data_IF_771902593588
#
_entry.id   IF_771902593588
#
_cell.length_a   1.000
_cell.length_b   1.000
_cell.length_c   1.000
_cell.angle_alpha   90.00
_cell.angle_beta   90.00
_cell.angle_gamma   90.00
#
_symmetry.space_group_name_H-M   'P 1'
#
loop_
_entity.id
_entity.type
_entity.pdbx_description
1 polymer ?
#
# COMPACT_ATOMS: atom_id res chain seq x y z
N UNK A 1 20.92 2.65 -35.35
CA UNK A 1 19.62 0.69 -34.66
C UNK A 1 20.07 0.57 -33.53
N UNK A 2 21.14 0.08 -33.06
CA UNK A 2 21.06 -0.18 -31.39
C UNK A 2 21.41 0.82 -30.28
N UNK A 3 21.88 2.08 -30.48
CA UNK A 3 21.79 3.45 -30.14
C UNK A 3 20.45 4.23 -30.05
N UNK A 4 19.37 4.19 -31.12
CA UNK A 4 18.52 4.45 -31.68
C UNK A 4 17.02 4.21 -30.52
N UNK A 5 17.72 2.26 -30.32
CA UNK A 5 16.69 1.79 -29.53
C UNK A 5 17.13 2.12 -28.01
N UNK A 6 18.65 2.01 -27.46
CA UNK A 6 19.11 2.82 -26.55
C UNK A 6 18.34 4.15 -25.41
N UNK A 7 18.12 4.90 -26.94
CA UNK A 7 17.59 6.41 -26.67
C UNK A 7 16.47 6.59 -26.69
N UNK A 8 15.84 5.59 -27.03
CA UNK A 8 14.37 5.53 -27.26
C UNK A 8 13.59 4.78 -26.17
N UNK A 9 14.94 3.47 -25.20
CA UNK A 9 14.10 3.21 -23.84
C UNK A 9 14.85 3.69 -22.77
N UNK A 10 15.71 5.17 -22.95
CA UNK A 10 15.63 6.28 -21.72
C UNK A 10 14.63 6.82 -21.82
N UNK A 11 14.44 6.97 -22.57
CA UNK A 11 13.07 8.54 -22.65
C UNK A 11 11.84 7.96 -22.22
N UNK A 12 11.18 6.58 -22.34
CA UNK A 12 10.66 5.88 -21.78
C UNK A 12 10.30 5.85 -20.77
N UNK A 13 10.89 6.15 -19.65
CA UNK A 13 11.02 5.53 -18.17
C UNK A 13 11.34 6.84 -17.38
N UNK A 14 11.55 8.41 -18.03
CA UNK A 14 11.82 9.53 -17.47
C UNK A 14 10.95 9.78 -16.22
N UNK A 15 10.07 9.94 -16.45
CA UNK A 15 8.91 10.47 -15.92
C UNK A 15 8.78 9.28 -14.53
N UNK A 16 9.03 8.12 -14.66
CA UNK A 16 9.03 7.01 -13.33
C UNK A 16 10.54 7.23 -13.13
N UNK A 17 11.87 7.54 -13.29
CA UNK A 17 12.76 7.71 -13.00
C UNK A 17 12.81 8.87 -11.84
N UNK A 18 12.48 10.48 -12.05
CA UNK A 18 12.12 11.91 -11.86
C UNK A 18 11.02 11.25 -10.45
N UNK A 19 10.02 10.41 -10.28
CA UNK A 19 9.03 9.79 -9.28
C UNK A 19 9.74 9.79 -8.13
N UNK A 20 10.99 8.70 -8.66
CA UNK A 20 11.80 7.96 -7.12
C UNK A 20 12.82 9.17 -6.99
N UNK A 21 13.17 9.59 -7.65
CA UNK A 21 14.32 10.97 -6.94
C UNK A 21 13.33 11.71 -6.57
N UNK A 22 11.73 11.82 -6.54
CA UNK A 22 11.04 12.93 -6.16
C UNK A 22 11.00 12.06 -4.63
N UNK A 23 10.66 10.95 -4.67
CA UNK A 23 9.61 10.21 -3.58
C UNK A 23 11.62 10.03 -2.61
N UNK A 24 12.23 9.53 -3.10
CA UNK A 24 13.77 9.98 -2.46
C UNK A 24 13.96 10.59 -1.49
N UNK A 25 13.98 11.96 -1.94
CA UNK A 25 13.86 13.18 -1.68
C UNK A 25 13.19 13.76 -0.55
N UNK A 26 11.53 13.53 -0.78
CA UNK A 26 10.39 13.63 0.36
C UNK A 26 10.65 12.47 1.66
N UNK A 27 11.06 11.51 1.53
CA UNK A 27 11.20 10.72 2.84
C UNK A 27 12.35 10.43 2.95
N UNK A 28 13.34 11.88 2.72
CA UNK A 28 14.66 12.02 3.44
C UNK A 28 14.87 12.04 4.62
N UNK A 29 15.40 10.71 5.54
CA UNK A 29 15.79 11.05 7.30
C UNK A 29 14.70 10.36 7.57
N UNK A 30 13.60 10.14 7.33
CA UNK A 30 12.21 8.87 7.77
C UNK A 30 13.12 7.58 8.06
N UNK A 31 12.46 6.79 8.68
CA UNK A 31 12.68 5.77 8.92
C UNK A 31 11.19 4.73 9.43
N UNK A 32 10.88 3.37 8.22
CA UNK A 32 9.58 2.65 8.66
C UNK A 32 9.40 2.36 10.78
N UNK A 33 8.59 2.47 10.56
CA UNK A 33 8.08 1.88 12.01
C UNK A 33 8.29 0.50 12.53
N UNK A 34 9.17 0.23 13.51
CA UNK A 34 9.25 -0.68 14.35
C UNK A 34 10.34 -1.45 13.64
N UNK A 35 11.11 -0.66 12.23
CA UNK A 35 12.02 -1.13 11.37
C UNK A 35 13.32 -0.28 12.09
N UNK A 36 14.46 -0.38 11.92
CA UNK A 36 15.79 0.68 11.45
C UNK A 36 15.97 0.74 10.21
N UNK A 37 14.87 1.42 9.07
CA UNK A 37 15.37 1.42 7.87
C UNK A 37 15.02 2.24 7.08
N UNK A 38 15.42 2.89 5.92
CA UNK A 38 15.10 3.72 5.41
C UNK A 38 13.53 3.41 4.69
N UNK A 39 12.76 5.04 4.68
CA UNK A 39 11.21 4.81 4.17
C UNK A 39 10.98 4.10 3.26
N UNK A 40 12.06 5.39 2.76
CA UNK A 40 11.83 5.21 1.05
C UNK A 40 12.46 3.27 0.41
N UNK A 41 12.59 1.99 0.77
CA UNK A 41 12.14 1.10 0.91
C UNK A 41 11.01 0.81 0.34
N UNK A 42 10.07 0.89 1.40
CA UNK A 42 8.37 0.73 1.21
C UNK A 42 8.04 1.73 -0.10
N UNK A 43 7.89 2.41 -0.52
CA UNK A 43 7.26 2.99 -1.76
C UNK A 43 8.03 2.18 -3.28
N UNK A 44 9.62 2.11 -3.05
CA UNK A 44 10.25 1.14 -3.75
C UNK A 44 9.56 -0.46 -4.16
N UNK A 45 9.62 -0.65 -2.74
CA UNK A 45 8.84 -2.35 -3.03
C UNK A 45 7.37 -1.97 -3.46
N UNK A 46 6.56 -1.22 -3.10
CA UNK A 46 5.21 -1.18 -3.68
C UNK A 46 5.20 -0.58 -5.34
N UNK A 47 6.01 0.45 -5.54
CA UNK A 47 6.36 0.35 -6.93
C UNK A 47 6.70 -1.06 -7.43
N UNK A 48 7.92 -2.21 -7.06
CA UNK A 48 8.02 -3.49 -7.64
C UNK A 48 7.14 -4.48 -7.64
N UNK A 49 6.21 -4.45 -6.71
CA UNK A 49 4.64 -4.96 -6.75
C UNK A 49 4.03 -5.18 -7.90
N UNK A 50 3.71 -3.38 -8.42
CA UNK A 50 2.48 -2.62 -8.75
C UNK A 50 3.27 -2.66 -10.70
N UNK A 51 4.39 -3.14 -10.41
CA UNK A 51 4.95 -3.16 -12.28
C UNK A 51 4.66 -4.71 -12.31
N UNK A 52 4.30 -5.84 -11.51
CA UNK A 52 3.69 -6.94 -12.05
C UNK A 52 2.78 -7.27 -12.38
N UNK A 53 1.83 -6.05 -12.13
CA UNK A 53 0.48 -6.11 -12.79
C UNK A 53 -0.10 -5.01 -13.90
N UNK A 54 1.06 -4.00 -14.16
CA UNK A 54 1.11 -2.43 -14.93
C UNK A 54 2.35 -1.97 -15.62
N UNK A 55 2.66 -1.71 -16.73
CA UNK A 55 3.80 -1.16 -16.89
C UNK A 55 3.31 0.60 -17.62
N UNK A 56 2.07 0.74 -17.01
CA UNK A 56 1.42 2.00 -17.04
C UNK A 56 2.36 3.09 -16.09
N UNK A 57 2.77 4.56 -16.66
CA UNK A 57 3.71 5.22 -16.24
C UNK A 57 3.37 6.09 -14.94
N UNK A 58 2.07 6.31 -15.61
CA UNK A 58 1.19 7.22 -14.23
C UNK A 58 0.89 6.33 -13.52
N UNK A 59 0.74 4.93 -13.60
CA UNK A 59 0.14 4.10 -12.31
C UNK A 59 1.74 3.43 -11.32
N UNK A 60 2.95 3.61 -11.91
CA UNK A 60 4.40 3.43 -11.61
C UNK A 60 4.63 4.56 -10.83
N UNK A 61 3.99 5.81 -10.96
CA UNK A 61 4.44 7.31 -10.67
C UNK A 61 3.50 7.26 -9.20
N UNK A 62 2.58 7.15 -9.61
CA UNK A 62 1.50 6.94 -8.47
C UNK A 62 2.12 6.16 -7.33
N UNK A 63 1.93 4.62 -7.37
CA UNK A 63 2.81 4.20 -6.10
C UNK A 63 4.36 4.25 -5.74
N UNK A 64 5.09 5.00 -6.61
CA UNK A 64 6.27 5.17 -5.63
C UNK A 64 6.22 6.35 -4.87
N UNK A 65 4.84 7.49 -4.78
CA UNK A 65 4.49 8.17 -4.48
C UNK A 65 3.53 9.10 -3.53
N UNK A 66 3.01 7.43 -3.70
CA UNK A 66 1.83 7.35 -2.99
C UNK A 66 1.38 7.97 -1.38
N UNK A 67 2.76 7.85 -0.86
CA UNK A 67 2.54 8.16 0.71
C UNK A 67 3.44 9.24 0.69
N UNK A 68 3.57 10.11 -0.25
CA UNK A 68 4.89 11.19 -0.10
C UNK A 68 3.92 12.54 0.40
N UNK A 69 2.69 12.60 -0.01
CA UNK A 69 1.55 14.18 0.32
C UNK A 69 1.06 13.28 2.13
N UNK A 70 1.36 12.48 2.65
CA UNK A 70 0.33 11.88 3.92
C UNK A 70 1.63 11.93 4.49
N UNK A 71 2.77 11.59 4.46
CA UNK A 71 3.73 11.21 5.44
C UNK A 71 4.95 12.78 5.13
N UNK A 72 4.69 13.49 4.04
CA UNK A 72 5.80 14.83 3.85
C UNK A 72 5.53 15.90 3.57
N UNK A 73 6.02 17.09 3.68
CA UNK A 73 5.65 18.58 3.17
C UNK A 73 4.96 18.55 1.57
N UNK A 74 5.28 17.24 1.38
CA UNK A 74 4.56 17.48 -0.66
C UNK A 74 3.54 17.72 -0.49
N UNK A 75 2.88 18.37 -1.42
CA UNK A 75 1.44 18.97 -1.25
C UNK A 75 0.66 18.04 -3.27
N UNK A 76 -0.18 17.79 -3.26
CA UNK A 76 -1.57 17.39 -4.25
C UNK A 76 -0.92 18.22 -5.39
N UNK A 77 -0.70 19.40 -5.14
CA UNK A 77 -0.61 20.45 -6.06
C UNK A 77 1.24 20.44 -6.68
N UNK A 78 1.71 20.11 -6.15
CA UNK A 78 3.14 19.93 -6.52
C UNK A 78 3.19 18.39 -7.25
N UNK A 79 2.97 17.52 -6.79
CA UNK A 79 2.40 15.87 -7.38
C UNK A 79 1.87 16.32 -9.02
N UNK A 80 0.56 17.25 -8.78
CA UNK A 80 -0.25 17.19 -10.10
C UNK A 80 0.92 18.37 -11.27
N UNK A 81 1.46 18.92 -10.53
CA UNK A 81 2.37 19.95 -11.27
C UNK A 81 3.39 19.02 -12.26
N UNK A 82 4.08 18.49 -11.09
CA UNK A 82 5.70 17.90 -11.83
C UNK A 82 5.20 16.26 -12.60
N UNK A 83 3.89 15.89 -12.40
CA UNK A 83 3.81 14.61 -13.00
C UNK A 83 2.12 14.24 -13.46
N UNK A 84 1.62 15.20 -13.14
CA UNK A 84 0.18 15.44 -14.33
C UNK A 84 -0.87 14.98 -12.77
N UNK A 85 -2.08 15.36 -13.13
CA UNK A 85 -3.67 15.10 -12.90
C UNK A 85 -3.86 13.74 -12.68
N UNK A 86 -3.60 12.88 -13.21
CA UNK A 86 -4.10 11.53 -12.62
C UNK A 86 -2.84 10.94 -11.31
N UNK A 87 -1.13 11.26 -12.29
CA UNK A 87 -0.50 10.68 -10.71
C UNK A 87 -1.11 11.67 -9.80
N UNK A 88 -1.53 12.51 -9.35
CA UNK A 88 -1.88 13.25 -8.24
C UNK A 88 -3.29 12.66 -8.06
N UNK A 89 -4.15 12.26 -8.78
CA UNK A 89 -5.22 11.48 -8.28
C UNK A 89 -5.18 10.71 -7.83
N UNK A 90 -4.05 9.75 -8.22
CA UNK A 90 -4.09 8.51 -7.47
C UNK A 90 -2.75 8.09 -6.26
N UNK A 91 -2.51 9.35 -6.10
CA UNK A 91 -2.04 9.50 -4.46
C UNK A 91 -2.57 10.18 -3.99
N UNK A 92 -3.73 10.90 -4.30
CA UNK A 92 -4.76 11.37 -3.35
C UNK A 92 -5.70 10.30 -2.34
N UNK A 93 -5.85 9.12 -3.44
CA UNK A 93 -6.65 8.20 -3.10
C UNK A 93 -5.76 7.24 -1.65
N UNK A 94 -4.69 7.61 -2.14
CA UNK A 94 -3.81 6.77 -0.52
C UNK A 94 -3.61 7.52 0.19
N UNK A 95 -4.44 8.96 0.34
CA UNK A 95 -4.14 9.54 1.38
C UNK A 95 -5.33 9.88 2.43
N UNK A 96 -5.25 9.51 4.10
CA UNK A 96 -6.21 9.21 4.49
C UNK A 96 -6.49 10.62 4.98
N UNK A 97 -7.68 11.24 5.69
CA UNK A 97 -8.38 12.20 6.43
C UNK A 97 -7.74 11.53 7.52
N UNK A 98 -6.68 12.35 8.74
CA UNK A 98 -6.40 12.04 9.39
C UNK A 98 -7.35 12.63 10.67
N UNK A 99 -8.70 13.28 10.45
CA UNK A 99 -9.18 13.33 11.32
C UNK A 99 -8.82 13.95 13.25
N UNK A 100 -8.10 15.09 12.61
CA UNK A 100 -6.94 15.68 13.68
C UNK A 100 -7.91 16.01 14.91
N UNK A 101 -8.95 16.33 14.62
CA UNK A 101 -10.14 16.58 16.06
C UNK A 101 -10.30 15.28 16.65
N UNK A 102 -10.14 14.26 16.82
CA UNK A 102 -10.59 13.26 17.71
C UNK A 102 -8.89 12.32 18.27
N UNK A 103 -9.02 11.50 18.92
CA UNK A 103 -7.75 10.62 18.92
C UNK A 103 -7.29 9.44 17.88
N UNK A 104 -6.06 9.49 18.08
CA UNK A 104 -6.31 8.64 16.52
C UNK A 104 -6.52 6.99 17.11
N UNK A 105 -6.53 6.70 18.18
CA UNK A 105 -7.36 5.57 18.44
C UNK A 105 -8.96 5.34 18.52
N UNK A 106 -9.57 6.88 18.59
CA UNK A 106 -11.26 6.62 18.27
C UNK A 106 -11.02 7.26 16.82
N UNK A 107 -10.65 7.84 15.84
CA UNK A 107 -10.74 7.88 14.29
C UNK A 107 -10.42 6.51 13.91
N UNK A 108 -9.51 5.64 14.11
CA UNK A 108 -8.81 4.78 13.29
C UNK A 108 -10.22 3.88 12.68
N UNK A 109 -11.29 3.44 13.35
CA UNK A 109 -12.32 2.69 12.83
C UNK A 109 -13.00 3.63 11.37
N UNK A 110 -13.39 4.70 11.96
CA UNK A 110 -13.96 5.59 10.95
C UNK A 110 -13.03 5.79 9.94
N UNK A 111 -11.50 6.25 9.78
CA UNK A 111 -10.46 6.53 8.97
C UNK A 111 -10.69 5.14 7.90
N UNK A 112 -10.36 3.88 8.44
CA UNK A 112 -10.09 2.84 7.81
C UNK A 112 -11.51 2.16 6.94
N UNK A 113 -12.77 2.28 7.73
CA UNK A 113 -14.02 2.07 6.89
C UNK A 113 -14.17 3.14 5.67
N UNK A 114 -13.54 4.72 6.04
CA UNK A 114 -13.82 5.42 5.13
C UNK A 114 -12.67 5.25 3.64
N UNK A 115 -11.60 4.82 4.15
CA UNK A 115 -10.69 4.06 2.99
C UNK A 115 -11.31 3.09 2.20
N UNK A 116 -12.12 2.02 3.00
CA UNK A 116 -12.85 0.72 2.06
C UNK A 116 -13.91 1.61 1.32
N UNK A 117 -14.83 2.30 1.80
CA UNK A 117 -15.37 3.12 0.89
C UNK A 117 -15.10 3.61 -0.24
N UNK A 118 -14.09 4.46 -0.60
CA UNK A 118 -13.79 4.75 -1.55
C UNK A 118 -12.55 4.46 -2.57
N UNK A 119 -12.32 3.01 -2.28
CA UNK A 119 -11.80 2.32 -2.88
C UNK A 119 -12.85 1.69 -3.35
N UNK A 120 -13.77 1.09 -2.80
CA UNK A 120 -15.19 0.33 -3.51
C UNK A 120 -15.69 1.12 -4.72
N UNK A 121 -16.22 2.37 -4.68
CA UNK A 121 -16.97 3.59 -5.09
C UNK A 121 -16.39 3.89 -6.02
N UNK A 122 -14.81 4.89 -5.81
CA UNK A 122 -14.46 5.83 -6.29
C UNK A 122 -13.22 5.60 -7.29
N UNK A 123 -12.35 4.46 -6.66
CA UNK A 123 -10.97 3.92 -6.98
C UNK A 123 -10.96 3.39 -8.39
N UNK A 124 -10.31 3.62 -9.55
CA UNK A 124 -10.19 2.95 -10.84
C UNK A 124 -9.21 1.92 -10.75
N UNK A 125 -8.30 1.19 -11.46
CA UNK A 125 -7.53 -0.14 -11.35
C UNK A 125 -6.68 0.55 -11.24
N UNK A 126 -6.13 1.38 -11.32
CA UNK A 126 -4.49 1.89 -11.40
C UNK A 126 -4.43 2.27 -9.58
N UNK A 127 -5.42 2.98 -8.91
CA UNK A 127 -5.73 3.02 -7.30
C UNK A 127 -5.83 1.51 -6.57
N UNK A 128 -6.90 1.14 -7.69
CA UNK A 128 -6.72 -0.47 -7.08
C UNK A 128 -5.40 -1.55 -7.15
N UNK A 129 -4.55 -1.39 -7.85
CA UNK A 129 -3.10 -2.20 -8.47
C UNK A 129 -2.18 -1.58 -7.00
N UNK A 130 -2.31 0.39 -6.78
CA UNK A 130 -1.27 0.67 -5.93
C UNK A 130 -1.95 0.11 -4.45
N UNK A 131 -3.05 0.09 -4.20
CA UNK A 131 -3.75 -0.43 -2.98
C UNK A 131 -2.90 -1.60 -2.62
N UNK A 132 -2.95 -2.69 -3.50
CA UNK A 132 -2.89 -4.19 -3.45
C UNK A 132 -1.23 -4.09 -2.93
N UNK A 133 -0.42 -3.31 -3.99
CA UNK A 133 1.27 -3.04 -3.84
C UNK A 133 1.39 -2.73 -2.34
N UNK A 134 0.69 -1.47 -1.40
CA UNK A 134 1.06 -0.81 -0.65
C UNK A 134 0.01 -1.98 -0.04
N UNK A 135 -0.53 -2.84 0.32
CA UNK A 135 -0.82 -3.97 1.69
C UNK A 135 -0.44 -5.27 1.68
N UNK A 136 0.33 -5.15 0.49
CA UNK A 136 1.36 -6.42 0.65
C UNK A 136 2.45 -6.11 1.46
N UNK A 137 2.68 -5.05 0.64
CA UNK A 137 4.58 -4.45 1.76
C UNK A 137 4.04 -4.44 2.95
N UNK A 138 2.96 -3.93 3.36
CA UNK A 138 2.54 -3.32 4.86
C UNK A 138 2.83 -4.88 5.24
N UNK A 139 1.80 -5.88 5.20
CA UNK A 139 1.66 -7.34 5.64
C UNK A 139 3.05 -8.00 5.97
N UNK A 140 3.87 -8.10 4.89
CA UNK A 140 5.04 -8.36 4.45
C UNK A 140 5.72 -7.95 6.19
N UNK A 141 5.66 -6.80 6.07
CA UNK A 141 6.54 -6.04 7.85
C UNK A 141 5.95 -6.74 8.88
N UNK A 142 4.91 -6.51 8.88
CA UNK A 142 4.13 -6.97 9.72
C UNK A 142 4.21 -8.64 10.20
N UNK A 143 4.29 -9.89 8.81
CA UNK A 143 4.61 -11.08 9.06
C UNK A 143 6.03 -10.65 10.02
N UNK A 144 7.15 -10.00 9.35
CA UNK A 144 8.56 -10.09 9.82
C UNK A 144 8.78 -9.52 11.10
N UNK A 145 7.54 -8.60 11.60
CA UNK A 145 8.21 -8.03 13.13
C UNK A 145 7.24 -9.36 14.44
N UNK A 146 6.14 -10.27 13.17
CA UNK A 146 5.49 -11.14 14.46
C UNK A 146 6.33 -12.45 14.18
N UNK A 147 6.91 -12.54 13.29
CA UNK A 147 8.36 -13.45 13.34
C UNK A 147 9.29 -13.48 14.18
N UNK A 148 9.58 -12.24 14.51
CA UNK A 148 10.82 -11.84 14.91
C UNK A 148 10.48 -11.10 16.81
N UNK A 149 9.22 -11.18 16.85
CA UNK A 149 9.04 -10.72 18.26
C UNK A 149 7.30 -10.84 18.85
N UNK A 150 7.08 -11.95 18.08
CA UNK A 150 5.74 -12.61 18.62
C UNK A 150 4.62 -11.74 18.98
N UNK A 151 3.85 -11.35 19.93
CA UNK A 151 2.25 -10.67 20.30
C UNK A 151 2.86 -9.44 20.88
N UNK A 152 4.52 -9.34 20.99
CA UNK A 152 4.80 -8.13 21.14
C UNK A 152 4.76 -7.35 20.10
N UNK A 153 5.29 -7.87 19.07
CA UNK A 153 5.00 -7.20 17.65
C UNK A 153 4.08 -6.08 17.49
N UNK A 154 2.55 -6.33 17.91
CA UNK A 154 1.35 -5.14 17.68
C UNK A 154 1.74 -3.77 18.80
N UNK A 155 2.67 -4.19 19.91
CA UNK A 155 3.00 -2.74 20.13
C UNK A 155 3.24 -1.57 19.61
N UNK A 156 4.27 -1.85 18.23
CA UNK A 156 4.67 -1.04 17.27
C UNK A 156 3.72 -0.46 16.69
N UNK A 157 2.39 -0.43 16.72
CA UNK A 157 1.08 -0.32 15.98
C UNK A 157 0.22 0.99 17.15
N UNK A 158 -0.90 1.74 16.95
CA UNK A 158 -1.61 2.09 17.15
C UNK A 158 -2.97 1.78 17.82
N UNK A 159 -3.57 1.08 16.81
CA UNK A 159 -4.60 -0.37 16.70
C UNK A 159 -3.67 -1.40 17.49
N UNK A 160 -4.43 -1.72 18.21
CA UNK A 160 -3.20 -3.26 18.50
C UNK A 160 -4.28 -4.59 18.80
N UNK A 161 -4.94 -4.46 18.62
CA UNK A 161 -6.31 -5.14 18.09
C UNK A 161 -6.23 -6.38 16.83
N UNK A 162 -5.61 -7.23 16.01
CA UNK A 162 -5.51 -8.26 15.30
C UNK A 162 -6.67 -8.66 14.87
N UNK A 163 -8.08 -8.92 15.33
CA UNK A 163 -8.76 -8.56 14.37
C UNK A 163 -9.63 -7.49 13.93
N UNK A 164 -9.05 -6.38 14.38
CA UNK A 164 -10.03 -5.09 13.90
C UNK A 164 -8.88 -5.14 12.09
N UNK A 165 -7.10 -5.31 12.66
CA UNK A 165 -6.59 -5.14 11.74
C UNK A 165 -7.28 -6.05 10.25
N UNK A 166 -7.28 -7.26 10.61
CA UNK A 166 -7.83 -8.40 10.08
C UNK A 166 -9.57 -8.31 9.41
N UNK A 167 -10.67 -7.59 9.71
CA UNK A 167 -11.19 -6.83 9.60
C UNK A 167 -10.90 -5.78 8.18
N UNK A 168 -10.02 -5.00 8.07
CA UNK A 168 -9.75 -3.83 7.53
C UNK A 168 -9.00 -4.21 6.44
N UNK A 169 -7.68 -5.28 6.21
CA UNK A 169 -7.26 -6.20 5.30
C UNK A 169 -8.25 -7.18 4.82
N UNK A 170 -9.41 -7.42 5.35
CA UNK A 170 -10.12 -8.52 4.46
C UNK A 170 -10.94 -7.36 3.57
N UNK A 171 -11.47 -6.76 4.33
CA UNK A 171 -12.86 -5.83 3.50
C UNK A 171 -12.19 -5.19 2.69
N UNK A 172 -10.26 -4.45 2.37
CA UNK A 172 -9.49 -3.73 0.89
C UNK A 172 -9.52 -5.02 -0.06
N UNK A 173 -9.11 -6.26 0.15
CA UNK A 173 -9.02 -7.53 -0.29
C UNK A 173 -10.38 -8.02 -1.37
N UNK A 174 -11.50 -7.30 -0.63
CA UNK A 174 -12.86 -7.69 -1.47
C UNK A 174 -13.32 -6.40 -2.05
N UNK A 175 -12.87 -5.50 -1.54
CA UNK A 175 -13.00 -4.33 -2.44
C UNK A 175 -11.98 -3.99 -3.88
N UNK A 176 -11.10 -4.87 -3.98
CA UNK A 176 -9.72 -5.03 -4.74
C UNK A 176 -9.94 -6.66 -5.82
N UNK A 177 -11.27 -7.30 -5.91
CA UNK A 177 -11.40 -8.60 -6.34
C UNK A 177 -11.78 -8.88 -7.57
N UNK A 178 -11.41 -7.26 -8.67
CA UNK A 178 -11.91 -7.32 -10.05
C UNK A 178 -10.22 -7.46 -10.29
N UNK A 179 -9.07 -7.63 -9.19
CA UNK A 179 -7.76 -7.67 -9.38
C UNK A 179 -7.34 -9.29 -9.03
N UNK A 180 -8.61 -10.22 -8.87
CA UNK A 180 -8.19 -11.54 -8.50
C UNK A 180 -7.55 -12.52 -9.60
N UNK A 181 -7.08 -12.23 -10.84
CA UNK A 181 -6.05 -12.53 -11.94
C UNK A 181 -4.68 -12.37 -11.35
N UNK A 182 -4.71 -11.31 -10.59
CA UNK A 182 -3.14 -11.06 -10.72
C UNK A 182 -2.35 -11.86 -9.36
N UNK A 183 -0.89 -12.07 -9.29
CA UNK A 183 -0.44 -13.25 -8.51
C UNK A 183 -0.22 -11.96 -7.93
N UNK A 184 -0.30 -10.93 -7.55
CA UNK A 184 -0.14 -9.76 -6.37
C UNK A 184 -1.52 -10.04 -5.06
N UNK A 185 -2.40 -9.75 -6.17
CA UNK A 185 -4.17 -10.25 -5.15
C UNK A 185 -3.91 -11.63 -4.14
N UNK A 186 -3.32 -12.84 -4.58
CA UNK A 186 -3.01 -13.95 -4.49
C UNK A 186 -2.33 -14.20 -3.19
N UNK A 187 -1.46 -13.30 -3.39
CA UNK A 187 0.03 -12.71 -2.18
C UNK A 187 -0.60 -12.36 -1.28
N UNK A 188 -1.46 -11.49 -1.33
CA UNK A 188 -2.19 -10.35 -0.43
C UNK A 188 -2.63 -11.07 0.53
N UNK A 189 -3.90 -12.25 -0.69
CA UNK A 189 -4.98 -13.14 0.29
C UNK A 189 -4.12 -14.09 1.30
N UNK A 190 -2.70 -14.69 0.85
CA UNK A 190 -2.24 -15.75 1.31
C UNK A 190 -1.37 -14.90 3.19
N UNK A 191 -1.18 -13.41 2.72
CA UNK A 191 -0.16 -12.76 4.17
C UNK A 191 -1.37 -12.41 4.55
N UNK A 192 -2.89 -12.04 4.54
CA UNK A 192 -4.00 -11.99 5.18
C UNK A 192 -3.87 -13.19 6.00
N UNK A 193 -3.58 -14.73 5.65
CA UNK A 193 -4.17 -15.63 6.10
C UNK A 193 -2.67 -16.02 7.35
N UNK A 194 -1.43 -15.65 6.59
CA UNK A 194 -0.13 -15.99 7.66
C UNK A 194 -0.35 -15.00 8.97
N UNK A 195 -0.86 -13.90 8.52
CA UNK A 195 -0.76 -12.80 10.06
C UNK A 195 -1.55 -12.83 11.13
N UNK A 196 -2.83 -13.19 10.12
CA UNK A 196 -3.86 -12.96 11.06
C UNK A 196 -4.55 -14.41 10.98
N UNK A 197 -4.72 -15.37 11.05
CA UNK A 197 -5.10 -16.91 10.27
C UNK A 197 -5.45 -17.42 12.44
N UNK A 198 -4.30 -17.56 13.14
CA UNK A 198 -3.95 -17.54 14.09
C UNK A 198 -5.26 -17.14 15.25
N UNK A 199 -5.53 -15.96 15.03
CA UNK A 199 -6.43 -15.17 15.53
C UNK A 199 -8.17 -15.11 15.45
N UNK A 200 -7.81 -15.46 14.19
CA UNK A 200 -9.35 -16.08 13.86
C UNK A 200 -9.75 -17.71 14.39
N UNK A 201 -8.86 -18.63 14.21
CA UNK A 201 -8.85 -19.84 14.84
C UNK A 201 -9.31 -20.23 16.63
N UNK A 202 -8.82 -18.70 17.15
CA UNK A 202 -9.23 -18.62 18.77
C UNK A 202 -10.19 -18.38 19.11
N UNK A 203 -10.52 -17.28 18.09
CA UNK A 203 -12.23 -16.43 18.11
C UNK A 203 -13.55 -17.56 17.81
N UNK A 204 -13.62 -18.74 17.53
CA UNK A 204 -14.29 -19.50 17.14
C UNK A 204 -15.14 -19.31 15.81
N UNK A 205 -14.89 -18.09 15.22
CA UNK A 205 -15.21 -17.70 14.15
C UNK A 205 -14.54 -18.90 12.74
N UNK A 206 -14.98 -20.14 12.68
CA UNK A 206 -14.34 -21.09 11.69
C UNK A 206 -14.94 -20.49 10.10
N UNK A 207 -14.40 -19.90 10.03
CA UNK A 207 -14.61 -19.24 8.05
C UNK A 207 -13.70 -19.97 7.30
N UNK A 208 -13.40 -21.10 6.97
CA UNK A 208 -12.54 -21.39 5.69
C UNK A 208 -12.77 -22.89 5.74
N UNK A 209 -13.35 -23.78 5.77
CA UNK A 209 -13.16 -25.21 5.55
C UNK A 209 -12.76 -25.32 4.37
N UNK A 210 -11.39 -26.03 4.21
CA UNK A 210 -10.98 -26.60 2.88
C UNK A 210 -11.71 -27.37 2.26
N UNK A 211 -11.84 -27.00 1.20
CA UNK A 211 -12.68 -27.06 -0.24
C UNK A 211 -11.04 -27.52 -1.12
N UNK A 212 -10.38 -28.75 -0.46
CA UNK A 212 -9.81 -29.74 -1.14
C UNK A 212 -10.14 -31.36 -1.22
N UNK A 213 -11.52 -31.38 -2.43
CA UNK A 213 -11.85 -32.12 -3.26
C UNK A 213 -11.58 -32.38 -4.79
#
# INVERSE_FOLDING_TARGET
MLKEVEESARTKWEKVDKAIAFAVKAHAGQNRKGANQPYIFHPLEVMGIVSTMTLDEDVLCGAVLHDTVEDTDATVSEIKKEFGGYVARLVFFESEDKHTEMPPEESWELRKQEAINTLREEADLGAKMICIGDKVSNLRSFNNILMTEGENGWNHFHQKDPLKHYWYYSSLLDAVSALSEYPAYHEFEFLIQSVFGKYLRNSGDILWEDNKN
#
